data_IF_275806246028
#
_entry.id   IF_275806246028
#
_cell.length_a   1.000
_cell.length_b   1.000
_cell.length_c   1.000
_cell.angle_alpha   90.00
_cell.angle_beta   90.00
_cell.angle_gamma   90.00
#
_symmetry.space_group_name_H-M   'P 1'
#
loop_
_entity.id
_entity.type
_entity.pdbx_description
1 polymer ?
#
# COMPACT_ATOMS: atom_id res chain seq x y z
N UNK A 1 -31.21 0.99 26.62
CA UNK A 1 -30.65 2.25 26.00
C UNK A 1 -29.91 2.83 25.24
N UNK A 2 -29.52 2.97 23.90
CA UNK A 2 -29.13 3.37 22.73
C UNK A 2 -28.05 4.26 22.61
N UNK A 3 -26.54 3.37 22.80
CA UNK A 3 -25.18 4.70 22.79
C UNK A 3 -25.90 5.72 21.34
N UNK A 4 -25.90 6.91 21.71
CA UNK A 4 -25.63 8.00 21.00
C UNK A 4 -24.61 7.89 20.21
N UNK A 5 -24.19 7.49 18.79
CA UNK A 5 -23.43 7.85 18.01
C UNK A 5 -23.13 8.89 18.28
N UNK A 6 -22.16 9.36 18.63
CA UNK A 6 -21.50 10.25 18.28
C UNK A 6 -20.78 11.35 16.80
N UNK A 7 -21.64 11.47 15.76
CA UNK A 7 -21.90 12.25 14.98
C UNK A 7 -20.29 13.47 14.82
N UNK A 8 -19.30 13.23 14.68
CA UNK A 8 -18.21 14.08 15.12
C UNK A 8 -16.58 13.77 14.45
N UNK A 9 -16.69 12.17 14.01
CA UNK A 9 -15.05 12.27 14.00
C UNK A 9 -14.90 11.33 12.52
N UNK A 10 -13.85 11.55 11.91
CA UNK A 10 -12.98 10.93 10.32
C UNK A 10 -13.22 9.26 10.23
N UNK A 11 -13.25 9.15 9.22
CA UNK A 11 -13.31 7.33 9.01
C UNK A 11 -12.43 6.73 10.29
N UNK A 12 -13.53 5.69 10.81
CA UNK A 12 -12.29 4.81 11.47
C UNK A 12 -11.35 4.29 11.09
N UNK A 13 -10.44 4.29 12.11
CA UNK A 13 -8.95 3.75 10.93
C UNK A 13 -9.34 2.11 11.76
N UNK A 14 -8.47 1.37 11.27
CA UNK A 14 -8.50 -0.12 11.16
C UNK A 14 -7.86 -0.37 12.82
N UNK A 15 -8.55 -1.40 13.87
CA UNK A 15 -7.54 -1.70 14.59
C UNK A 15 -6.50 -1.69 14.84
N UNK A 16 -5.59 -1.77 13.96
CA UNK A 16 -4.14 -2.13 13.81
C UNK A 16 -4.02 -1.40 12.54
N UNK A 17 -2.90 -0.33 13.15
CA UNK A 17 -2.86 0.61 11.80
C UNK A 17 -1.31 1.07 11.87
N UNK A 18 -0.40 -0.12 11.85
CA UNK A 18 1.18 0.10 11.25
C UNK A 18 1.46 1.42 10.60
N UNK A 19 2.27 1.72 10.58
CA UNK A 19 3.09 2.64 9.82
C UNK A 19 4.18 2.14 9.18
N UNK A 20 4.05 2.34 8.20
CA UNK A 20 5.64 1.91 7.19
C UNK A 20 6.92 2.55 8.16
N UNK A 21 7.46 1.37 8.28
CA UNK A 21 9.42 1.56 8.19
C UNK A 21 9.66 2.59 7.54
N UNK A 22 10.72 3.06 8.24
CA UNK A 22 11.88 3.64 7.33
C UNK A 22 12.66 3.22 6.06
N UNK A 23 12.11 3.49 4.98
CA UNK A 23 12.79 2.05 3.71
C UNK A 23 12.40 1.29 3.41
N UNK A 24 11.05 1.02 4.06
CA UNK A 24 10.53 0.05 3.71
C UNK A 24 9.82 -0.40 2.35
N UNK A 25 9.33 -1.50 1.90
CA UNK A 25 8.55 -1.81 0.24
C UNK A 25 6.88 -1.45 0.73
N UNK A 26 6.31 -1.16 -0.14
CA UNK A 26 4.91 -0.95 -0.46
C UNK A 26 4.56 -2.60 0.16
N UNK A 27 5.00 -3.30 -1.02
CA UNK A 27 4.76 -4.89 -0.67
C UNK A 27 5.07 -5.54 1.02
N UNK A 28 6.29 -4.92 1.53
CA UNK A 28 6.36 -5.37 2.86
C UNK A 28 5.33 -4.42 4.07
N UNK A 29 5.32 -3.60 3.63
CA UNK A 29 4.52 -2.81 4.81
C UNK A 29 2.78 -3.48 4.67
N UNK A 30 2.57 -3.72 3.64
CA UNK A 30 1.36 -4.74 3.56
C UNK A 30 1.14 -6.03 3.78
N UNK A 31 2.50 -6.69 3.71
CA UNK A 31 2.51 -7.80 4.23
C UNK A 31 2.40 -7.59 5.80
N UNK A 32 3.08 -6.81 6.32
CA UNK A 32 2.77 -6.32 7.71
C UNK A 32 1.93 -6.17 8.28
N UNK A 33 0.96 -5.46 7.69
CA UNK A 33 -0.50 -4.78 8.05
C UNK A 33 -1.21 -6.35 8.02
N UNK A 34 -1.00 -7.14 6.79
CA UNK A 34 -1.81 -8.86 6.76
C UNK A 34 -1.70 -9.42 8.12
N UNK A 35 -0.52 -9.69 8.47
CA UNK A 35 0.25 -10.79 9.70
C UNK A 35 -0.74 -9.91 10.69
N UNK A 36 -0.06 -8.43 10.86
CA UNK A 36 -0.36 -7.96 12.68
C UNK A 36 -1.90 -7.58 12.47
N UNK A 37 -2.91 -7.97 11.56
CA UNK A 37 -4.77 -8.63 11.94
C UNK A 37 -4.59 -10.27 11.72
N UNK A 38 -3.77 -10.91 11.79
CA UNK A 38 -3.31 -12.46 12.15
C UNK A 38 -3.93 -13.13 10.74
N UNK A 39 -3.72 -12.32 9.66
CA UNK A 39 -4.42 -12.49 8.49
C UNK A 39 -3.14 -12.88 7.34
N UNK A 40 -3.37 -13.80 6.55
CA UNK A 40 -2.74 -14.18 4.85
C UNK A 40 -2.76 -12.97 4.54
N UNK A 41 -1.58 -12.69 3.47
CA UNK A 41 -1.41 -11.37 2.68
C UNK A 41 -2.34 -11.53 1.79
N UNK A 42 -2.72 -12.42 0.62
CA UNK A 42 -3.55 -12.66 0.09
C UNK A 42 -5.47 -12.63 0.69
N UNK A 43 -5.21 -13.29 1.34
CA UNK A 43 -6.49 -12.97 2.51
C UNK A 43 -7.22 -11.52 2.88
N UNK A 44 -5.80 -11.37 3.24
CA UNK A 44 -6.34 -9.41 3.55
C UNK A 44 -6.46 -8.39 2.29
N UNK A 45 -5.18 -9.00 1.09
CA UNK A 45 -6.20 -8.10 0.27
C UNK A 45 -7.45 -8.60 -0.77
N UNK A 46 -7.86 -9.59 -0.60
CA UNK A 46 -9.17 -10.12 -0.63
C UNK A 46 -10.14 -9.32 0.12
N UNK A 47 -10.19 -9.08 0.98
CA UNK A 47 -10.47 -8.76 2.53
C UNK A 47 -10.82 -7.41 1.85
N UNK A 48 -10.01 -6.35 1.27
CA UNK A 48 -9.83 -5.15 1.01
C UNK A 48 -10.22 -4.63 -0.45
N UNK A 49 -9.52 -5.69 -1.41
CA UNK A 49 -9.96 -4.78 -2.46
C UNK A 49 -10.81 -5.69 -3.51
N UNK A 50 -11.77 -7.00 -3.10
CA UNK A 50 -12.31 -7.62 -3.67
C UNK A 50 -11.65 -9.39 -4.31
N UNK A 51 -11.82 -10.28 -5.31
CA UNK A 51 -11.34 -11.27 -5.95
C UNK A 51 -10.58 -9.88 -7.34
N UNK A 52 -11.14 -9.62 -7.77
CA UNK A 52 -11.14 -9.06 -9.47
C UNK A 52 -9.25 -8.33 -9.37
N UNK A 53 -9.05 -7.85 -8.57
CA UNK A 53 -7.89 -7.09 -8.18
C UNK A 53 -6.37 -7.96 -7.69
N UNK A 54 -5.63 -8.48 -9.27
CA UNK A 54 -4.62 -9.25 -9.14
C UNK A 54 -3.32 -8.51 -8.44
N UNK A 55 -3.33 -8.35 -7.16
CA UNK A 55 -2.40 -7.79 -6.64
C UNK A 55 -0.52 -8.26 -7.17
N UNK A 56 -0.77 -9.80 -6.98
CA UNK A 56 0.19 -10.41 -6.51
C UNK A 56 0.85 -11.44 -7.74
N UNK A 57 0.03 -10.81 -8.94
CA UNK A 57 0.57 -10.95 -10.27
C UNK A 57 1.45 -9.81 -10.64
N UNK A 58 1.93 -9.08 -10.24
CA UNK A 58 2.36 -7.39 -10.57
C UNK A 58 3.36 -7.01 -9.38
N UNK A 59 3.93 -6.38 -10.14
CA UNK A 59 5.10 -5.64 -9.06
C UNK A 59 4.42 -4.26 -8.89
N UNK A 60 3.67 -4.76 -7.47
CA UNK A 60 3.01 -3.78 -6.64
C UNK A 60 4.00 -1.97 -6.57
N UNK A 61 5.31 -2.79 -6.34
CA UNK A 61 5.64 -1.45 -5.70
C UNK A 61 6.77 -0.76 -6.72
N UNK A 62 6.82 -1.06 -7.93
CA UNK A 62 6.92 -0.14 -9.12
C UNK A 62 6.26 0.32 -9.54
N UNK A 63 4.40 -0.46 -9.93
CA UNK A 63 3.19 0.40 -10.10
C UNK A 63 2.71 1.03 -9.45
N UNK A 64 3.12 0.98 -8.15
CA UNK A 64 2.25 2.07 -7.23
C UNK A 64 1.23 2.49 -7.47
N UNK A 65 0.21 1.62 -7.39
CA UNK A 65 -1.16 1.74 -7.59
C UNK A 65 -1.88 2.65 -6.86
N UNK A 66 -2.34 3.80 -7.33
CA UNK A 66 -2.65 5.04 -6.14
C UNK A 66 -4.01 4.29 -5.39
N UNK A 67 -4.92 3.39 -5.68
CA UNK A 67 -5.84 3.49 -4.88
C UNK A 67 -5.19 1.84 -3.86
N UNK A 68 -4.10 1.46 -3.70
CA UNK A 68 -3.69 0.59 -3.16
C UNK A 68 -3.04 1.42 -1.95
N UNK A 69 -2.14 2.45 -2.51
CA UNK A 69 -1.55 3.21 -1.58
C UNK A 69 -2.33 4.32 -0.48
N UNK A 70 -3.47 4.76 -1.43
CA UNK A 70 -4.57 5.90 -0.72
C UNK A 70 -5.64 5.22 0.44
N UNK A 71 -5.54 3.56 -0.05
CA UNK A 71 -6.59 2.57 0.98
C UNK A 71 -5.58 2.79 2.23
N UNK A 72 -4.66 2.03 2.34
CA UNK A 72 -3.62 1.72 3.35
C UNK A 72 -3.08 3.32 3.93
N UNK A 73 -3.18 4.04 3.51
CA UNK A 73 -2.71 5.26 3.79
C UNK A 73 -3.77 5.96 4.97
N UNK A 74 -5.07 6.17 4.62
CA UNK A 74 -7.03 6.42 4.49
C UNK A 74 -6.93 5.67 5.90
N UNK A 75 -6.80 4.32 5.70
CA UNK A 75 -7.03 3.22 7.25
C UNK A 75 -5.81 3.44 7.90
N UNK A 76 -4.66 3.69 7.66
CA UNK A 76 -4.01 3.58 8.54
C UNK A 76 -3.19 5.05 9.10
N UNK A 77 -4.28 5.97 8.94
CA UNK A 77 -3.75 7.53 9.30
C UNK A 77 -2.49 7.59 8.67
N UNK A 78 -1.62 7.11 8.19
CA UNK A 78 -0.42 7.34 7.13
C UNK A 78 -0.71 8.52 6.11
N UNK A 79 0.12 9.97 5.87
CA UNK A 79 0.55 10.74 5.60
C UNK A 79 0.93 10.20 4.01
N UNK A 80 0.06 10.56 2.69
CA UNK A 80 -0.01 10.10 1.49
C UNK A 80 1.60 10.10 1.28
N UNK A 81 2.23 11.17 1.25
CA UNK A 81 3.81 11.35 0.72
C UNK A 81 4.63 10.09 1.56
N UNK A 82 4.39 9.72 2.87
CA UNK A 82 4.82 8.25 3.61
C UNK A 82 4.66 6.83 2.85
N UNK A 83 3.45 7.19 2.51
CA UNK A 83 3.02 5.85 1.68
C UNK A 83 3.15 5.72 0.26
N UNK A 84 3.85 7.20 -0.26
CA UNK A 84 3.89 7.49 -1.96
C UNK A 84 5.75 6.59 -1.56
N UNK A 85 6.39 7.47 -0.61
CA UNK A 85 7.69 6.66 -0.61
C UNK A 85 8.01 5.32 -0.48
N UNK A 86 7.19 4.24 0.37
CA UNK A 86 6.86 3.04 -0.10
C UNK A 86 7.22 2.32 -1.16
N UNK A 87 6.85 3.30 -2.66
CA UNK A 87 7.30 2.65 -3.54
C UNK A 87 8.19 2.99 -4.60
N UNK A 88 8.60 1.92 -5.60
CA UNK A 88 9.99 2.45 -6.35
C UNK A 88 9.89 3.66 -7.27
N UNK A 89 9.02 4.27 -6.88
CA UNK A 89 7.81 5.54 -7.74
C UNK A 89 8.78 6.70 -6.72
N UNK A 90 9.27 6.92 -5.49
CA UNK A 90 9.21 7.29 -5.08
C UNK A 90 11.14 7.64 -5.48
N UNK A 91 11.87 6.74 -6.12
CA UNK A 91 12.94 7.16 -7.25
C UNK A 91 12.81 7.75 -8.64
N UNK A 92 11.55 8.12 -8.86
CA UNK A 92 11.63 9.19 -10.63
C UNK A 92 12.02 10.49 -9.71
N UNK A 93 12.79 11.06 -10.80
CA UNK A 93 13.81 12.00 -10.87
C UNK A 93 15.39 12.19 -10.23
N UNK A 94 15.49 10.86 -9.21
CA UNK A 94 16.44 10.19 -8.57
C UNK A 94 17.43 9.50 -9.28
N UNK A 95 17.13 8.37 -9.14
CA UNK A 95 17.35 6.89 -9.93
C UNK A 95 16.98 6.65 -11.51
N UNK A 96 15.76 7.07 -12.04
CA UNK A 96 15.86 7.02 -13.29
C UNK A 96 14.49 8.64 -13.89
N UNK A 97 14.29 9.36 -14.88
CA UNK A 97 14.27 10.72 -15.13
C UNK A 97 12.59 9.93 -15.47
N UNK A 98 11.75 9.31 -16.11
CA UNK A 98 10.81 9.19 -16.47
C UNK A 98 10.02 7.84 -15.69
N UNK A 99 8.76 7.54 -14.62
CA UNK A 99 8.45 6.55 -14.97
C UNK A 99 7.46 5.73 -16.47
N UNK A 100 7.70 5.01 -16.70
CA UNK A 100 7.21 4.06 -17.76
C UNK A 100 6.36 2.99 -17.44
N UNK A 101 5.25 2.40 -17.31
CA UNK A 101 4.92 0.95 -17.15
C UNK A 101 4.76 0.04 -17.89
N UNK A 102 5.27 -0.05 -19.32
CA UNK A 102 5.84 -1.28 -20.19
C UNK A 102 7.14 -1.35 -20.18
N UNK A 103 8.21 -0.73 -19.80
CA UNK A 103 9.36 -1.00 -20.09
C UNK A 103 10.36 -1.16 -18.73
N UNK A 104 11.27 -1.76 -18.85
CA UNK A 104 12.58 -2.26 -17.64
C UNK A 104 12.91 -0.15 -17.65
N UNK A 105 12.71 -0.13 -16.30
CA UNK A 105 13.06 1.29 -15.52
C UNK A 105 14.42 1.12 -15.57
N UNK A 106 15.12 1.78 -15.73
CA UNK A 106 17.27 2.03 -16.06
C UNK A 106 16.74 1.48 -14.11
N UNK A 107 17.82 1.17 -13.78
CA UNK A 107 18.12 1.13 -12.55
C UNK A 107 17.42 0.34 -11.40
N UNK A 108 16.58 -0.17 -11.42
CA UNK A 108 15.62 -0.95 -11.17
C UNK A 108 15.47 -2.21 -11.26
N UNK A 109 15.58 -3.13 -10.86
CA UNK A 109 15.86 -4.42 -10.97
C UNK A 109 14.12 -5.25 -10.69
N UNK A 110 14.02 -5.83 -12.25
CA UNK A 110 12.60 -6.46 -12.48
C UNK A 110 12.30 -6.99 -11.53
N UNK A 111 11.28 -7.52 -10.87
CA UNK A 111 10.99 -8.88 -10.06
C UNK A 111 10.42 -9.69 -11.52
N UNK A 112 11.39 -10.62 -11.38
CA UNK A 112 11.23 -11.87 -12.61
C UNK A 112 10.17 -12.93 -11.82
N UNK A 113 8.77 -13.17 -12.58
CA UNK A 113 8.12 -13.66 -12.47
C UNK A 113 8.38 -15.67 -12.98
#
# INVERSE_FOLDING_TARGET
MPRKRRDGLTRPLWPVHLKPLPDELLSSWLVRLAHAHGLKAQSFCRLLFGSQRQLWNRDIDRLAPSWLIDTLCENTATPLDVGRNCTLRAYEGVLYRDYRESFITQWILPLRM
#
